data_IF_321018441870
#
_entry.id   IF_321018441870
#
_cell.length_a   1.000
_cell.length_b   1.000
_cell.length_c   1.000
_cell.angle_alpha   90.00
_cell.angle_beta   90.00
_cell.angle_gamma   90.00
#
_symmetry.space_group_name_H-M   'P 1'
#
loop_
_entity.id
_entity.type
_entity.pdbx_description
1 polymer ?
#
# COMPACT_ATOMS: atom_id res chain seq x y z
N UNK A 1 -10.66 -74.18 -23.45
CA UNK A 1 -11.34 -74.17 -22.37
C UNK A 1 -12.34 -72.86 -22.42
N UNK A 2 -12.85 -73.22 -21.81
CA UNK A 2 -14.73 -73.00 -22.39
C UNK A 2 -14.77 -71.68 -22.16
N UNK A 3 -15.78 -70.96 -23.40
CA UNK A 3 -16.41 -69.78 -23.50
C UNK A 3 -17.49 -69.73 -22.94
N UNK A 4 -18.26 -68.61 -22.01
CA UNK A 4 -19.66 -68.93 -21.42
C UNK A 4 -20.27 -68.09 -22.83
N UNK A 5 -21.17 -68.89 -23.14
CA UNK A 5 -21.96 -68.36 -24.59
C UNK A 5 -23.56 -67.78 -23.86
N UNK A 6 -24.33 -67.16 -24.32
CA UNK A 6 -25.38 -66.27 -24.20
C UNK A 6 -26.42 -67.09 -24.48
N UNK A 7 -27.60 -66.69 -23.87
CA UNK A 7 -29.31 -66.98 -24.16
C UNK A 7 -29.82 -65.67 -23.91
N UNK A 8 -30.36 -64.92 -24.40
CA UNK A 8 -31.37 -63.98 -24.53
C UNK A 8 -33.21 -64.70 -24.61
N UNK A 9 -33.98 -64.53 -24.24
CA UNK A 9 -35.62 -64.33 -24.54
C UNK A 9 -36.46 -64.64 -22.96
N UNK A 10 -37.34 -63.89 -23.27
CA UNK A 10 -38.42 -63.65 -23.59
C UNK A 10 -39.21 -62.15 -22.93
N UNK A 11 -39.41 -61.11 -23.36
CA UNK A 11 -40.13 -60.28 -22.80
C UNK A 11 -42.15 -60.76 -22.75
N UNK A 12 -42.23 -60.73 -21.72
CA UNK A 12 -43.54 -60.86 -21.47
C UNK A 12 -44.38 -59.62 -20.46
N UNK A 13 -45.28 -58.39 -21.12
CA UNK A 13 -45.38 -57.64 -20.40
C UNK A 13 -46.83 -58.09 -20.17
N UNK A 14 -47.08 -57.93 -19.05
CA UNK A 14 -48.67 -57.93 -18.48
C UNK A 14 -49.24 -57.37 -16.79
N UNK A 15 -49.07 -56.24 -16.46
CA UNK A 15 -49.42 -56.22 -15.14
C UNK A 15 -49.88 -57.21 -13.57
N UNK A 16 -49.48 -56.68 -12.53
CA UNK A 16 -50.61 -56.83 -12.01
C UNK A 16 -50.83 -55.60 -10.98
N UNK A 17 -52.15 -55.43 -10.79
CA UNK A 17 -52.88 -54.31 -10.17
C UNK A 17 -52.01 -54.00 -8.65
N UNK A 18 -52.92 -53.03 -8.21
CA UNK A 18 -52.29 -52.24 -7.06
C UNK A 18 -52.42 -53.11 -5.73
N UNK A 19 -51.23 -53.22 -4.68
CA UNK A 19 -51.21 -53.96 -3.89
C UNK A 19 -49.73 -52.70 -3.33
N UNK A 20 -50.46 -51.90 -2.40
CA UNK A 20 -49.52 -51.08 -1.35
C UNK A 20 -49.34 -51.97 -0.46
N UNK A 21 -47.93 -52.72 -0.45
CA UNK A 21 -47.22 -53.06 0.95
C UNK A 21 -46.08 -51.76 1.35
N UNK A 22 -47.01 -50.89 1.89
CA UNK A 22 -46.03 -50.29 2.96
C UNK A 22 -45.38 -51.00 4.19
N UNK A 23 -44.02 -51.19 3.90
CA UNK A 23 -43.32 -51.61 4.59
C UNK A 23 -42.57 -50.43 5.77
N UNK A 24 -43.41 -50.45 7.17
CA UNK A 24 -43.29 -49.48 8.20
C UNK A 24 -41.55 -50.22 8.33
N UNK A 25 -40.68 -48.95 8.13
CA UNK A 25 -39.34 -48.93 8.52
C UNK A 25 -39.84 -48.48 10.28
N UNK A 26 -39.66 -48.99 11.39
CA UNK A 26 -39.70 -48.66 12.45
C UNK A 26 -38.91 -47.73 12.62
N UNK A 27 -38.98 -46.46 12.95
CA UNK A 27 -37.99 -45.55 13.49
C UNK A 27 -37.25 -46.11 14.78
N UNK A 28 -35.80 -45.54 14.27
CA UNK A 28 -34.84 -46.46 15.49
C UNK A 28 -34.96 -44.91 16.61
N UNK A 29 -35.20 -45.28 17.75
CA UNK A 29 -35.29 -44.62 18.52
C UNK A 29 -34.35 -44.90 19.90
N UNK A 30 -33.89 -43.74 20.08
CA UNK A 30 -32.20 -44.09 21.18
C UNK A 30 -32.70 -42.47 22.40
N UNK A 31 -31.62 -42.29 22.94
CA UNK A 31 -31.35 -41.62 24.08
C UNK A 31 -29.86 -40.48 23.91
N UNK A 32 -30.09 -39.30 24.36
CA UNK A 32 -28.53 -38.77 24.16
C UNK A 32 -28.84 -37.98 25.10
N UNK A 33 -27.56 -37.16 26.49
CA UNK A 33 -27.93 -36.98 27.31
C UNK A 33 -29.28 -36.51 28.35
N UNK A 34 -30.26 -37.76 28.09
CA UNK A 34 -31.22 -37.45 28.54
C UNK A 34 -32.23 -37.15 26.89
N UNK A 35 -32.01 -36.29 26.42
CA UNK A 35 -33.20 -36.18 25.32
C UNK A 35 -32.94 -37.59 24.23
N UNK A 36 -34.42 -37.18 23.79
CA UNK A 36 -34.96 -38.60 23.03
C UNK A 36 -34.78 -38.22 21.29
N UNK A 37 -33.69 -39.18 20.91
CA UNK A 37 -32.95 -38.92 19.56
C UNK A 37 -33.76 -40.19 18.94
N UNK A 38 -34.37 -39.71 17.40
CA UNK A 38 -34.85 -40.72 16.30
C UNK A 38 -34.40 -40.50 14.78
N UNK A 39 -33.80 -41.50 14.48
CA UNK A 39 -33.03 -41.44 13.45
C UNK A 39 -34.07 -41.52 12.34
N UNK A 40 -33.76 -40.39 11.56
CA UNK A 40 -34.86 -40.15 10.70
C UNK A 40 -33.82 -40.21 9.40
N UNK A 41 -34.66 -40.98 8.76
CA UNK A 41 -33.85 -41.15 7.00
C UNK A 41 -33.73 -39.84 6.41
N UNK A 42 -33.01 -38.77 6.72
CA UNK A 42 -33.19 -37.26 5.90
C UNK A 42 -32.54 -37.58 4.47
N UNK A 43 -33.73 -37.28 3.60
CA UNK A 43 -33.38 -37.21 1.93
C UNK A 43 -32.66 -36.55 1.28
N UNK A 44 -32.08 -35.22 2.06
CA UNK A 44 -31.55 -34.19 1.68
C UNK A 44 -30.73 -34.03 2.44
N UNK A 45 -29.08 -33.06 2.54
CA UNK A 45 -28.43 -32.32 3.62
C UNK A 45 -28.40 -31.67 3.69
N UNK A 46 -28.62 -30.71 5.00
CA UNK A 46 -28.60 -29.64 5.37
C UNK A 46 -27.36 -28.27 5.19
N UNK A 47 -26.48 -29.05 4.13
CA UNK A 47 -25.37 -28.61 3.59
C UNK A 47 -25.73 -27.74 1.97
N UNK A 48 -26.47 -28.90 1.56
CA UNK A 48 -27.11 -29.11 0.68
C UNK A 48 -28.03 -27.78 0.32
N UNK A 49 -29.51 -28.38 0.73
CA UNK A 49 -30.33 -26.92 1.64
C UNK A 49 -29.70 -25.28 1.48
N UNK A 50 -28.51 -25.39 2.42
CA UNK A 50 -27.35 -24.09 2.37
C UNK A 50 -27.45 -23.83 1.35
N UNK A 51 -26.49 -24.43 0.12
CA UNK A 51 -26.13 -24.34 -1.35
C UNK A 51 -26.97 -23.91 -1.90
N UNK A 52 -28.25 -24.62 -1.85
CA UNK A 52 -29.38 -24.36 -2.99
C UNK A 52 -29.58 -22.73 -2.67
N UNK A 53 -29.84 -22.33 -1.40
CA UNK A 53 -30.06 -21.02 -1.13
C UNK A 53 -28.82 -19.78 -1.63
N UNK A 54 -27.85 -20.38 -1.62
CA UNK A 54 -26.71 -19.44 -1.62
C UNK A 54 -26.06 -19.56 -3.42
N UNK A 55 -26.47 -20.45 -3.85
CA UNK A 55 -26.18 -20.62 -5.03
C UNK A 55 -27.43 -19.60 -6.07
N UNK A 56 -28.68 -18.99 -5.44
CA UNK A 56 -29.56 -18.65 -6.29
C UNK A 56 -28.95 -17.01 -6.22
N UNK A 57 -27.93 -16.72 -5.07
CA UNK A 57 -27.01 -15.35 -5.09
C UNK A 57 -25.78 -15.34 -5.55
N UNK A 58 -24.60 -15.89 -6.02
CA UNK A 58 -23.63 -16.34 -6.17
C UNK A 58 -23.30 -17.44 -7.18
N UNK A 59 -23.17 -16.87 -8.52
CA UNK A 59 -22.55 -17.56 -9.39
C UNK A 59 -21.29 -16.55 -9.63
N UNK A 60 -20.04 -17.17 -8.80
CA UNK A 60 -19.03 -16.41 -8.82
C UNK A 60 -17.70 -17.17 -9.30
N UNK A 61 -17.67 -16.92 -10.74
CA UNK A 61 -16.42 -17.53 -11.52
C UNK A 61 -15.06 -17.88 -10.98
N UNK A 62 -14.46 -18.68 -10.59
CA UNK A 62 -13.53 -18.91 -10.17
C UNK A 62 -12.17 -18.68 -10.59
N UNK A 63 -11.37 -17.06 -10.48
CA UNK A 63 -10.75 -16.70 -11.40
C UNK A 63 -9.13 -17.66 -10.81
N UNK A 64 -8.17 -18.34 -12.01
CA UNK A 64 -7.03 -18.89 -11.64
C UNK A 64 -5.96 -18.42 -11.33
N UNK A 65 -5.27 -18.72 -10.49
CA UNK A 65 -3.96 -18.06 -10.00
C UNK A 65 -3.39 -17.30 -10.85
N UNK A 66 -2.86 -17.54 -11.91
CA UNK A 66 -2.17 -17.34 -13.04
C UNK A 66 -2.75 -15.52 -13.67
N UNK A 67 -4.04 -15.72 -13.24
CA UNK A 67 -4.98 -13.94 -13.84
C UNK A 67 -4.82 -13.40 -12.69
N UNK A 68 -3.65 -13.48 -11.02
CA UNK A 68 -3.96 -12.81 -10.20
C UNK A 68 -2.48 -12.39 -10.13
N UNK A 69 -2.71 -11.06 -9.85
CA UNK A 69 -1.23 -10.43 -9.42
C UNK A 69 -0.38 -11.00 -8.35
N UNK A 70 0.17 -12.16 -8.72
CA UNK A 70 1.08 -12.86 -7.27
C UNK A 70 2.47 -12.06 -7.14
N UNK A 71 3.34 -11.33 -5.87
CA UNK A 71 4.50 -11.01 -5.89
C UNK A 71 4.78 -11.87 -4.40
N UNK A 72 6.02 -11.82 -4.23
CA UNK A 72 6.20 -12.71 -3.01
C UNK A 72 6.73 -11.45 -2.04
N UNK A 73 5.98 -11.20 -1.12
CA UNK A 73 5.85 -9.88 -0.14
C UNK A 73 7.06 -10.04 0.56
N UNK A 74 7.54 -11.13 0.88
CA UNK A 74 8.68 -11.15 1.54
C UNK A 74 10.08 -11.01 0.70
N UNK A 75 10.48 -11.32 -0.26
CA UNK A 75 10.98 -10.90 -1.34
C UNK A 75 11.31 -9.43 -1.22
N UNK A 76 9.83 -8.94 -1.77
CA UNK A 76 9.82 -7.26 -1.28
C UNK A 76 9.78 -6.43 -0.71
N UNK A 77 9.55 -7.00 0.73
CA UNK A 77 9.72 -6.25 2.13
C UNK A 77 11.75 -6.56 2.41
N UNK A 78 12.13 -7.38 1.69
CA UNK A 78 13.68 -7.27 2.35
C UNK A 78 14.47 -6.39 1.40
N UNK A 79 13.70 -6.49 -0.02
CA UNK A 79 14.28 -5.39 -1.10
C UNK A 79 14.37 -4.10 -0.52
N UNK A 80 13.24 -3.61 0.22
CA UNK A 80 13.20 -2.12 0.21
C UNK A 80 13.71 -2.26 1.62
N UNK A 81 13.88 -2.91 2.37
CA UNK A 81 14.66 -2.96 3.76
C UNK A 81 15.96 -2.49 3.53
N UNK A 82 16.58 -3.65 2.60
CA UNK A 82 18.49 -2.93 2.46
C UNK A 82 18.00 -1.68 1.86
N UNK A 83 17.57 -1.38 0.67
CA UNK A 83 17.35 0.01 0.63
C UNK A 83 17.57 1.42 1.24
N UNK A 84 16.47 0.60 2.25
CA UNK A 84 16.18 1.68 3.20
C UNK A 84 17.30 2.04 4.44
N UNK A 85 17.84 0.75 4.78
CA UNK A 85 18.84 0.68 5.35
C UNK A 85 19.97 1.54 5.29
N UNK A 86 20.30 1.24 3.65
CA UNK A 86 21.19 1.67 3.13
C UNK A 86 21.31 3.49 3.55
N UNK A 87 20.35 4.33 3.24
CA UNK A 87 19.66 5.41 3.36
C UNK A 87 20.38 6.22 4.68
N UNK A 88 19.20 5.70 5.16
CA UNK A 88 18.52 6.36 6.83
C UNK A 88 19.64 5.57 7.88
N UNK A 89 20.39 4.36 7.73
CA UNK A 89 21.45 4.49 8.62
C UNK A 89 22.30 5.22 8.85
N UNK A 90 22.85 5.49 7.44
CA UNK A 90 23.95 6.96 7.41
C UNK A 90 23.71 7.45 7.18
N UNK A 91 22.63 8.40 7.93
CA UNK A 91 21.81 9.44 8.33
C UNK A 91 21.91 9.54 9.25
N UNK A 92 23.01 9.70 10.46
CA UNK A 92 22.74 10.01 12.05
C UNK A 92 21.69 10.59 12.30
N UNK A 93 21.19 10.61 13.32
CA UNK A 93 19.69 11.36 13.42
C UNK A 93 18.88 10.43 15.42
N UNK A 94 19.79 11.36 16.34
CA UNK A 94 19.55 10.81 17.52
C UNK A 94 18.06 10.72 17.87
N UNK A 95 17.56 11.95 17.31
CA UNK A 95 15.97 11.87 17.89
C UNK A 95 15.13 10.87 17.06
N UNK A 96 15.38 10.80 15.76
CA UNK A 96 14.65 9.00 15.17
C UNK A 96 15.07 8.11 16.10
N UNK A 97 16.25 7.76 16.32
CA UNK A 97 16.90 6.53 17.20
C UNK A 97 15.99 6.62 18.79
N UNK A 98 15.45 7.50 19.14
CA UNK A 98 14.87 7.66 20.20
C UNK A 98 13.58 7.12 20.27
N UNK A 99 13.21 7.37 18.68
CA UNK A 99 11.56 7.32 18.49
C UNK A 99 11.60 6.19 18.37
N UNK A 100 12.43 5.55 17.44
CA UNK A 100 12.82 3.87 17.37
C UNK A 100 12.62 2.95 18.71
N UNK A 101 13.25 3.33 19.61
CA UNK A 101 13.82 2.46 21.00
C UNK A 101 12.22 2.87 21.45
N UNK A 102 11.44 4.03 21.72
CA UNK A 102 9.89 4.08 22.16
C UNK A 102 9.02 2.94 21.71
N UNK A 103 9.32 3.04 20.07
CA UNK A 103 7.95 2.61 19.59
C UNK A 103 8.23 0.75 20.16
N UNK A 104 9.86 0.28 20.36
CA UNK A 104 9.92 -0.68 20.56
C UNK A 104 9.19 -1.64 21.33
N UNK A 105 9.74 -0.15 22.41
CA UNK A 105 9.02 -0.34 23.80
C UNK A 105 7.40 -0.34 23.77
N UNK A 106 6.53 0.64 23.22
CA UNK A 106 5.20 0.47 22.84
C UNK A 106 4.85 -1.00 22.47
N UNK A 107 5.56 -1.62 21.51
CA UNK A 107 5.20 -2.86 20.76
C UNK A 107 5.20 -3.67 22.28
N UNK A 108 6.36 -3.84 22.84
CA UNK A 108 6.27 -5.17 24.14
C UNK A 108 5.42 -4.72 25.48
N UNK A 109 4.90 -3.31 24.62
CA UNK A 109 3.95 -3.34 26.47
C UNK A 109 2.76 -4.09 26.27
N UNK A 110 2.08 -4.84 25.27
CA UNK A 110 1.00 -5.70 24.66
C UNK A 110 -0.39 -4.59 24.76
N UNK A 111 -0.30 -3.15 24.56
CA UNK A 111 -0.68 -2.50 24.25
C UNK A 111 -1.68 -2.31 22.80
N UNK A 112 -0.84 -2.66 22.01
CA UNK A 112 -1.46 -2.69 20.83
C UNK A 112 -1.85 -4.81 20.33
N UNK A 113 -2.67 -4.52 19.96
CA UNK A 113 -3.68 -5.82 20.03
C UNK A 113 -4.16 -6.12 18.55
N UNK A 114 -4.14 -5.28 17.69
CA UNK A 114 -5.19 -5.31 16.45
C UNK A 114 -4.00 -4.89 15.09
N UNK A 115 -4.21 -4.58 14.29
CA UNK A 115 -3.26 -4.32 12.94
C UNK A 115 -3.98 -2.42 12.81
N UNK A 116 -4.94 -1.96 13.17
CA UNK A 116 -5.45 -0.91 13.07
C UNK A 116 -5.05 -0.02 14.71
N UNK A 117 -4.83 -0.61 15.41
CA UNK A 117 -3.74 0.29 16.89
C UNK A 117 -2.84 0.39 16.19
N UNK A 118 -1.88 -0.77 15.32
CA UNK A 118 -0.56 -0.49 14.99
C UNK A 118 -0.48 0.44 14.00
N UNK A 119 -1.34 0.50 13.20
CA UNK A 119 -1.62 1.50 11.89
C UNK A 119 -2.06 2.73 12.44
N UNK A 120 -2.83 3.05 13.21
CA UNK A 120 -3.39 4.56 14.15
C UNK A 120 -1.69 5.17 14.96
N UNK A 121 -1.14 3.87 15.67
CA UNK A 121 -0.12 4.44 16.33
C UNK A 121 1.22 4.76 15.06
N UNK A 122 1.77 4.72 14.03
CA UNK A 122 2.52 4.66 13.10
C UNK A 122 2.08 5.94 12.39
N UNK A 123 1.05 6.25 12.24
CA UNK A 123 0.09 7.51 11.87
C UNK A 123 0.62 8.57 12.74
N UNK A 124 0.64 8.42 13.67
CA UNK A 124 1.12 9.35 14.84
C UNK A 124 2.87 9.31 15.35
N UNK A 125 3.34 8.44 15.05
CA UNK A 125 4.73 8.16 14.93
C UNK A 125 5.72 8.92 13.77
N UNK A 126 5.05 8.96 12.78
CA UNK A 126 5.79 10.25 11.99
C UNK A 126 4.77 10.03 10.34
N UNK A 127 4.78 11.24 10.29
CA UNK A 127 3.84 11.47 8.44
C UNK A 127 5.04 10.96 7.34
N UNK A 128 6.07 10.41 7.63
CA UNK A 128 6.92 9.60 6.97
C UNK A 128 6.62 8.04 6.69
N UNK A 129 6.11 7.37 5.71
CA UNK A 129 6.03 5.76 4.95
C UNK A 129 7.73 5.38 4.92
N UNK A 130 8.36 6.00 5.24
CA UNK A 130 9.89 5.36 4.31
C UNK A 130 10.61 5.42 6.48
N UNK A 131 9.79 6.37 6.87
CA UNK A 131 10.53 6.27 8.77
C UNK A 131 9.74 5.33 9.23
N UNK A 132 8.52 5.43 8.96
CA UNK A 132 7.32 3.97 9.71
C UNK A 132 7.86 3.06 9.69
N UNK A 133 8.26 2.26 8.08
CA UNK A 133 8.65 1.16 7.85
C UNK A 133 9.93 0.84 8.59
N UNK A 134 10.85 2.14 8.34
CA UNK A 134 12.52 1.75 8.99
C UNK A 134 12.20 0.94 10.41
N UNK A 135 11.06 2.05 11.25
CA UNK A 135 11.26 1.90 12.49
C UNK A 135 10.15 0.56 12.74
N UNK A 136 9.57 -0.14 11.97
CA UNK A 136 9.00 -1.26 12.15
C UNK A 136 9.72 -2.81 12.14
N UNK A 137 10.93 -2.13 10.70
CA UNK A 137 12.48 -3.26 10.57
C UNK A 137 12.92 -3.80 11.77
N UNK A 138 13.17 -2.67 12.33
CA UNK A 138 13.95 -2.27 13.49
C UNK A 138 13.29 -2.83 14.98
N UNK A 139 12.39 -2.58 15.07
CA UNK A 139 11.38 -3.09 15.93
C UNK A 139 11.05 -4.64 15.94
N UNK A 140 10.85 -5.32 14.57
CA UNK A 140 10.93 -7.08 14.44
C UNK A 140 11.89 -7.68 14.94
N UNK A 141 13.06 -6.54 14.23
CA UNK A 141 14.53 -7.18 14.56
C UNK A 141 14.65 -7.44 15.93
N UNK A 142 14.66 -6.07 17.03
CA UNK A 142 14.65 -6.33 18.10
C UNK A 142 13.62 -6.72 19.44
N UNK A 143 12.93 -7.63 18.56
CA UNK A 143 11.57 -8.42 18.75
C UNK A 143 11.74 -9.87 18.67
N UNK A 144 12.76 -9.79 17.76
CA UNK A 144 13.14 -11.23 17.06
C UNK A 144 13.35 -12.07 18.50
N UNK A 145 13.14 -13.80 18.10
CA UNK A 145 13.26 -14.39 19.31
C UNK A 145 12.31 -14.27 20.81
N UNK A 146 11.66 -13.29 20.96
CA UNK A 146 11.23 -13.21 22.44
C UNK A 146 9.69 -14.28 21.72
N UNK A 147 9.52 -15.24 22.75
CA UNK A 147 7.96 -15.91 22.69
C UNK A 147 6.81 -15.18 22.56
N UNK A 148 7.28 -14.39 24.06
CA UNK A 148 6.01 -13.14 24.50
C UNK A 148 5.05 -11.92 23.38
N UNK A 149 6.43 -12.33 22.24
CA UNK A 149 6.16 -10.88 21.14
C UNK A 149 5.31 -11.50 20.00
N UNK A 150 5.68 -12.91 19.78
CA UNK A 150 4.97 -13.41 18.79
C UNK A 150 3.60 -13.20 18.27
N UNK A 151 2.96 -12.80 18.88
CA UNK A 151 1.23 -12.08 18.60
C UNK A 151 1.47 -10.66 17.89
N UNK A 152 2.56 -9.76 18.52
CA UNK A 152 2.86 -8.66 17.56
C UNK A 152 3.76 -8.29 16.60
N UNK A 153 4.37 -9.32 16.44
CA UNK A 153 5.91 -9.97 15.48
C UNK A 153 4.51 -10.05 14.26
N UNK A 154 3.55 -10.95 14.58
CA UNK A 154 2.60 -11.14 13.52
C UNK A 154 2.05 -10.29 12.56
N UNK A 155 1.63 -9.18 13.39
CA UNK A 155 1.02 -7.78 12.98
C UNK A 155 2.51 -7.08 12.49
N UNK A 156 3.30 -6.80 13.23
CA UNK A 156 4.70 -6.20 12.57
C UNK A 156 4.70 -6.47 11.35
N UNK A 157 4.70 -8.23 10.86
CA UNK A 157 5.03 -8.39 9.44
C UNK A 157 4.15 -8.29 8.71
N UNK A 158 2.82 -8.21 9.27
CA UNK A 158 1.27 -8.10 8.05
C UNK A 158 1.43 -6.94 7.38
N UNK A 159 2.12 -5.75 8.62
CA UNK A 159 2.46 -4.62 7.93
C UNK A 159 3.45 -4.09 7.25
N UNK A 160 4.78 -4.40 7.52
CA UNK A 160 5.69 -4.52 6.78
C UNK A 160 5.30 -4.84 5.42
N UNK A 161 4.41 -6.20 5.05
CA UNK A 161 4.09 -6.39 3.92
C UNK A 161 2.89 -5.90 3.03
N UNK A 162 2.17 -5.39 4.28
CA UNK A 162 1.55 -4.43 3.02
C UNK A 162 1.97 -3.47 2.73
N UNK A 163 3.01 -2.51 3.62
CA UNK A 163 3.89 -1.45 3.63
C UNK A 163 4.59 -1.24 2.15
N UNK A 164 4.99 -2.37 1.74
CA UNK A 164 5.91 -2.88 0.74
C UNK A 164 5.12 -3.21 -0.53
N UNK A 165 4.23 -3.66 -0.16
CA UNK A 165 3.53 -3.86 -1.65
C UNK A 165 2.58 -2.49 -2.22
N UNK A 166 1.82 -1.86 -1.37
CA UNK A 166 1.26 -0.56 -1.63
C UNK A 166 1.87 0.18 -1.70
N UNK A 167 2.91 0.42 -0.85
CA UNK A 167 3.39 2.07 -0.87
C UNK A 167 4.97 1.95 -0.83
N UNK A 168 5.76 0.50 -1.45
CA UNK A 168 7.07 0.52 -1.80
C UNK A 168 7.65 1.53 -2.40
N UNK A 169 7.17 2.23 -3.36
CA UNK A 169 8.25 3.59 -4.39
C UNK A 169 8.30 4.40 -3.37
N UNK A 170 6.73 4.78 -2.71
CA UNK A 170 6.80 5.87 -1.86
C UNK A 170 7.81 5.80 -0.55
N UNK A 171 8.56 4.61 -0.20
CA UNK A 171 8.98 4.28 0.73
C UNK A 171 10.74 4.49 0.18
N UNK A 172 11.00 4.02 -0.92
CA UNK A 172 12.18 3.86 -1.72
C UNK A 172 12.73 5.15 -1.87
N UNK A 173 11.35 6.02 -2.31
CA UNK A 173 11.95 7.48 -2.54
C UNK A 173 12.25 8.27 -1.35
N UNK A 174 11.65 8.38 -0.29
CA UNK A 174 11.25 9.13 1.17
C UNK A 174 12.87 8.73 2.14
N UNK A 175 13.07 7.50 1.78
CA UNK A 175 14.38 7.20 1.95
C UNK A 175 15.54 7.83 1.00
N UNK A 176 15.58 7.21 0.19
CA UNK A 176 16.72 8.20 -1.06
C UNK A 176 16.91 9.82 -0.88
N UNK A 177 15.81 10.40 -0.53
CA UNK A 177 15.68 11.84 -0.52
C UNK A 177 15.97 12.56 0.95
N UNK A 178 16.08 11.71 1.57
CA UNK A 178 16.06 12.29 3.29
C UNK A 178 17.80 12.64 2.96
N UNK A 179 18.32 12.22 2.85
CA UNK A 179 19.66 13.13 3.57
C UNK A 179 19.85 14.29 2.78
N UNK A 180 19.93 14.13 1.14
CA UNK A 180 19.82 15.72 0.41
C UNK A 180 18.48 16.94 1.12
N UNK A 181 16.83 16.23 1.54
CA UNK A 181 16.26 16.72 2.07
C UNK A 181 16.87 17.50 3.51
N UNK A 182 17.50 16.71 4.43
CA UNK A 182 17.90 17.06 5.17
C UNK A 182 19.03 18.47 5.63
N UNK A 183 20.06 18.44 4.41
CA UNK A 183 20.62 19.55 4.15
C UNK A 183 20.00 20.22 3.50
N UNK A 184 18.79 20.73 2.83
CA UNK A 184 18.40 21.66 2.47
C UNK A 184 17.25 22.07 3.53
N UNK A 185 17.00 21.14 4.30
CA UNK A 185 15.98 21.77 5.37
C UNK A 185 16.98 22.48 6.40
N UNK A 186 18.41 22.01 6.49
CA UNK A 186 18.91 23.17 7.78
C UNK A 186 19.81 24.17 6.84
N UNK A 187 19.68 24.43 5.40
CA UNK A 187 19.63 25.60 4.43
C UNK A 187 18.66 26.69 4.67
N UNK A 188 17.74 26.24 5.27
CA UNK A 188 16.49 27.03 5.09
C UNK A 188 15.84 26.92 4.09
N UNK A 189 15.74 26.33 2.89
CA UNK A 189 14.90 25.61 1.61
C UNK A 189 13.66 25.37 2.06
N UNK A 190 13.69 24.51 3.15
CA UNK A 190 12.03 23.94 4.08
C UNK A 190 12.18 23.47 4.68
N UNK A 191 10.96 22.84 5.16
CA UNK A 191 10.42 21.89 6.49
C UNK A 191 10.94 20.53 5.40
N UNK A 192 11.89 19.22 6.07
CA UNK A 192 12.39 18.26 5.67
C UNK A 192 11.04 17.67 5.15
N UNK A 193 10.12 17.70 5.78
CA UNK A 193 8.73 16.22 5.16
C UNK A 193 8.09 17.36 4.14
N UNK A 194 8.40 18.58 3.79
CA UNK A 194 7.85 19.04 2.86
C UNK A 194 8.83 19.05 1.67
N UNK A 195 10.37 18.81 1.84
CA UNK A 195 10.78 18.82 0.54
C UNK A 195 11.00 17.16 0.19
N UNK A 196 10.65 16.37 1.35
CA UNK A 196 10.30 14.98 0.78
C UNK A 196 9.36 14.66 -0.13
N UNK A 197 8.30 15.54 0.35
CA UNK A 197 7.04 15.58 -0.33
C UNK A 197 7.26 15.68 -1.45
N UNK A 198 7.11 17.05 -2.19
CA UNK A 198 7.50 17.86 -3.47
C UNK A 198 8.53 16.71 -4.24
N UNK A 199 9.53 16.44 -4.25
CA UNK A 199 10.29 15.72 -4.44
C UNK A 199 9.65 14.28 -5.17
N UNK A 200 9.28 13.80 -3.77
CA UNK A 200 7.86 12.39 -4.02
C UNK A 200 6.64 12.89 -5.17
N UNK A 201 5.96 13.39 -4.70
CA UNK A 201 5.23 13.73 -5.96
C UNK A 201 5.91 14.63 -7.69
N UNK A 202 6.81 15.25 -7.25
CA UNK A 202 7.45 15.48 -8.59
C UNK A 202 7.65 14.32 -9.37
N UNK A 203 8.17 12.95 -8.63
CA UNK A 203 8.91 11.58 -9.10
C UNK A 203 7.70 11.08 -9.69
N UNK A 204 6.60 10.63 -8.70
CA UNK A 204 5.08 9.70 -8.69
C UNK A 204 4.17 10.43 -9.41
N UNK A 205 3.56 11.53 -8.92
CA UNK A 205 2.76 11.81 -9.79
C UNK A 205 2.32 13.49 -10.05
N UNK A 206 3.39 13.53 -11.21
CA UNK A 206 4.01 15.39 -11.56
C UNK A 206 2.67 15.90 -12.11
N UNK A 207 1.94 16.89 -11.80
CA UNK A 207 0.55 17.29 -12.36
C UNK A 207 1.10 18.24 -13.52
N UNK A 208 2.31 18.79 -13.24
CA UNK A 208 2.91 19.77 -14.32
C UNK A 208 2.78 20.98 -14.01
N UNK A 209 3.47 22.05 -14.64
CA UNK A 209 4.27 23.33 -14.36
C UNK A 209 3.50 24.25 -13.07
N UNK A 210 2.11 23.89 -14.18
CA UNK A 210 1.30 25.39 -12.74
C UNK A 210 0.68 24.37 -11.54
N UNK A 211 1.04 23.31 -11.95
CA UNK A 211 1.12 22.74 -10.07
C UNK A 211 2.08 22.57 -9.42
N UNK A 212 3.33 22.59 -9.75
CA UNK A 212 4.25 22.40 -9.21
C UNK A 212 4.42 23.66 -8.45
N UNK A 213 4.08 24.83 -9.45
CA UNK A 213 4.43 26.67 -9.08
C UNK A 213 3.15 26.34 -7.92
N UNK A 214 2.06 26.35 -7.64
CA UNK A 214 0.90 26.71 -6.82
C UNK A 214 1.58 25.62 -5.46
N UNK A 215 2.33 24.72 -5.61
CA UNK A 215 2.34 23.98 -4.38
C UNK A 215 3.78 24.04 -3.83
N UNK A 216 4.65 24.73 -4.47
CA UNK A 216 5.56 25.53 -4.11
C UNK A 216 5.47 27.04 -3.31
N UNK A 217 4.70 27.98 -3.59
CA UNK A 217 3.80 28.88 -3.27
C UNK A 217 3.38 28.58 -2.03
N UNK A 218 2.28 27.05 -2.08
CA UNK A 218 1.95 27.23 -0.70
C UNK A 218 2.55 26.75 0.58
N UNK A 219 3.89 25.69 -0.07
CA UNK A 219 4.24 24.36 1.04
C UNK A 219 5.68 25.48 1.74
N UNK A 220 6.37 26.59 0.63
CA UNK A 220 7.39 26.83 1.02
C UNK A 220 7.37 28.71 0.93
N UNK A 221 6.68 29.17 1.70
CA UNK A 221 6.76 30.36 1.54
C UNK A 221 7.74 31.14 2.33
N UNK A 222 8.66 31.27 2.69
CA UNK A 222 9.88 31.72 3.27
C UNK A 222 10.75 31.07 2.64
N UNK A 223 11.08 30.52 1.49
CA UNK A 223 11.95 30.19 0.36
C UNK A 223 11.56 30.70 -0.89
N UNK A 224 13.14 30.73 -1.73
CA UNK A 224 12.90 31.49 -2.98
C UNK A 224 12.71 30.23 -3.62
N UNK A 225 11.81 30.52 -4.57
CA UNK A 225 11.31 29.46 -6.10
C UNK A 225 12.96 28.90 -6.38
N UNK A 226 14.11 29.66 -6.59
CA UNK A 226 15.13 29.18 -7.20
C UNK A 226 15.53 27.99 -5.85
N UNK A 227 15.64 27.73 -4.80
CA UNK A 227 16.43 27.23 -4.06
C UNK A 227 15.40 25.92 -3.76
N UNK A 228 14.12 26.15 -4.17
CA UNK A 228 12.98 24.41 -4.40
C UNK A 228 13.50 24.03 -5.47
N UNK A 229 13.35 24.95 -6.38
CA UNK A 229 13.67 24.00 -7.82
C UNK A 229 14.76 23.53 -8.05
N UNK A 230 16.00 24.42 -7.50
CA UNK A 230 17.13 23.71 -7.11
C UNK A 230 17.91 23.03 -6.70
N UNK A 231 17.05 22.27 -5.74
CA UNK A 231 16.91 20.89 -4.38
C UNK A 231 16.05 19.88 -5.56
N UNK A 232 15.20 20.56 -6.22
CA UNK A 232 14.21 19.08 -6.51
C UNK A 232 15.43 18.97 -7.55
N UNK A 233 15.82 20.11 -8.48
CA UNK A 233 17.11 19.32 -9.89
C UNK A 233 17.59 18.91 -9.57
N UNK A 234 18.42 19.12 -8.53
CA UNK A 234 19.63 18.21 -7.80
C UNK A 234 19.47 16.67 -7.31
N UNK A 235 18.20 16.68 -6.91
CA UNK A 235 17.77 15.21 -6.71
C UNK A 235 16.96 14.69 -8.29
N UNK A 236 16.59 15.02 -9.06
CA UNK A 236 16.56 14.38 -10.11
C UNK A 236 17.50 14.00 -10.93
N UNK A 237 18.50 15.15 -11.28
CA UNK A 237 19.71 14.96 -11.69
C UNK A 237 20.37 13.67 -11.21
N UNK A 238 20.27 13.23 -9.53
CA UNK A 238 21.02 12.22 -9.42
C UNK A 238 20.44 10.90 -9.48
N UNK A 239 18.69 11.23 -9.66
CA UNK A 239 18.29 9.87 -10.00
C UNK A 239 18.74 9.71 -11.85
N UNK A 240 18.55 10.68 -12.53
CA UNK A 240 18.76 10.17 -14.22
C UNK A 240 20.55 9.68 -14.43
N UNK A 241 20.76 9.82 -13.26
CA UNK A 241 22.82 9.52 -13.60
C UNK A 241 22.69 7.93 -12.87
N UNK A 242 21.81 7.68 -11.84
CA UNK A 242 21.76 6.20 -10.86
C UNK A 242 20.82 5.51 -12.01
N UNK A 243 19.98 5.87 -13.22
CA UNK A 243 18.88 5.45 -14.20
C UNK A 243 18.40 4.18 -12.91
N UNK A 244 17.75 4.64 -11.69
CA UNK A 244 16.86 3.37 -10.80
C UNK A 244 15.43 3.10 -11.89
N UNK A 245 15.52 1.28 -11.56
CA UNK A 245 14.99 0.66 -13.09
C UNK A 245 12.87 1.06 -12.67
N UNK A 246 12.35 1.75 -11.37
CA UNK A 246 11.54 1.92 -11.11
C UNK A 246 10.83 3.43 -11.77
N UNK A 247 12.04 3.96 -11.89
CA UNK A 247 11.92 5.32 -12.82
C UNK A 247 11.92 5.29 -14.10
N UNK A 248 10.85 6.10 -14.22
CA UNK A 248 10.57 6.45 -15.99
C UNK A 248 11.52 7.90 -16.09
N UNK A 249 12.64 7.95 -16.89
CA UNK A 249 13.93 8.93 -17.71
C UNK A 249 12.89 9.88 -18.15
N UNK A 250 12.49 9.66 -19.34
CA UNK A 250 11.75 10.49 -20.01
C UNK A 250 10.73 11.64 -18.62
N UNK A 251 9.91 11.13 -17.88
CA UNK A 251 9.32 11.84 -17.02
C UNK A 251 10.02 12.61 -16.28
N UNK A 252 11.18 12.36 -15.79
CA UNK A 252 12.63 13.02 -14.74
C UNK A 252 12.88 14.22 -15.45
N UNK A 253 13.02 13.89 -16.97
CA UNK A 253 13.51 15.29 -17.99
C UNK A 253 12.32 15.77 -18.16
N UNK A 254 11.60 16.15 -18.25
CA UNK A 254 9.79 16.59 -18.38
C UNK A 254 9.83 17.72 -17.35
N UNK A 255 10.32 16.88 -15.91
CA UNK A 255 9.79 17.78 -14.62
C UNK A 255 10.92 18.59 -14.18
N UNK A 256 12.21 18.02 -14.92
CA UNK A 256 13.39 19.08 -14.97
C UNK A 256 13.04 20.13 -15.89
N UNK A 257 13.30 19.96 -16.73
CA UNK A 257 12.47 21.31 -18.34
C UNK A 257 11.37 22.43 -17.16
N UNK A 258 10.25 21.75 -16.86
CA UNK A 258 9.55 22.54 -16.09
C UNK A 258 10.09 23.56 -14.91
N UNK A 259 10.85 22.79 -14.38
CA UNK A 259 11.42 23.40 -12.96
C UNK A 259 12.33 24.38 -13.59
N UNK A 260 13.10 24.61 -14.59
CA UNK A 260 14.07 25.13 -15.59
C UNK A 260 12.96 26.37 -15.91
N UNK A 261 11.90 26.28 -16.28
CA UNK A 261 10.53 27.10 -17.00
C UNK A 261 10.72 27.93 -15.48
N UNK A 262 10.25 27.28 -14.28
CA UNK A 262 9.64 27.87 -13.27
C UNK A 262 11.12 29.13 -12.35
N UNK A 263 12.17 28.51 -13.03
CA UNK A 263 13.30 29.43 -12.88
C UNK A 263 13.41 30.81 -13.77
N UNK A 264 13.16 30.54 -14.59
CA UNK A 264 13.06 31.98 -15.96
C UNK A 264 11.58 32.38 -15.69
N UNK A 265 10.67 31.79 -15.09
CA UNK A 265 9.64 32.54 -14.83
C UNK A 265 10.07 34.02 -13.36
N UNK A 266 10.99 33.22 -12.65
CA UNK A 266 10.98 34.19 -11.18
C UNK A 266 11.96 35.35 -11.41
N UNK A 267 12.48 35.02 -12.84
CA UNK A 267 13.44 36.10 -13.15
C UNK A 267 12.47 37.30 -13.90
N UNK A 268 11.32 36.84 -14.02
CA UNK A 268 10.72 37.52 -15.17
C UNK A 268 9.21 38.19 -13.72
N UNK A 269 9.20 37.87 -12.53
CA UNK A 269 8.06 38.08 -11.77
C UNK A 269 8.02 39.90 -11.30
N UNK A 270 9.33 40.35 -11.21
CA UNK A 270 9.21 42.14 -10.70
C UNK A 270 8.49 42.62 -12.09
N UNK A 271 9.14 42.19 -13.82
CA UNK A 271 8.64 42.72 -14.29
C UNK A 271 6.93 42.47 -14.62
N UNK A 272 6.36 40.90 -14.51
CA UNK A 272 4.88 40.95 -14.37
C UNK A 272 4.45 41.71 -13.21
N UNK A 273 5.06 41.76 -11.86
CA UNK A 273 4.56 42.75 -10.65
C UNK A 273 4.34 44.08 -10.83
N UNK A 274 5.07 44.61 -11.50
CA UNK A 274 5.42 45.67 -12.03
C UNK A 274 4.16 46.30 -13.05
N UNK A 275 3.45 45.43 -14.08
CA UNK A 275 2.81 45.34 -14.93
C UNK A 275 1.36 44.92 -14.77
N UNK A 276 1.24 44.72 -13.57
CA UNK A 276 0.42 44.06 -12.71
C UNK A 276 -0.35 45.49 -11.70
N UNK A 277 0.49 46.10 -11.01
CA UNK A 277 0.81 47.20 -10.36
C UNK A 277 0.19 48.19 -11.27
N UNK A 278 0.49 48.40 -12.42
CA UNK A 278 0.19 48.92 -13.66
C UNK A 278 -1.70 49.49 -14.08
N UNK A 279 -1.68 48.00 -14.31
CA UNK A 279 -2.64 47.41 -14.76
C UNK A 279 -4.12 47.70 -13.73
N UNK A 280 -3.75 46.80 -12.85
CA UNK A 280 -4.58 46.90 -11.52
C UNK A 280 -5.00 47.68 -10.31
N UNK A 281 -4.11 48.69 -10.28
CA UNK A 281 -3.68 49.68 -9.51
C UNK A 281 -3.86 50.92 -10.55
N UNK A 282 -3.62 51.15 -11.38
CA UNK A 282 -3.43 52.40 -12.50
C UNK A 282 -2.36 53.32 -11.62
N UNK A 283 -1.39 52.93 -11.25
CA UNK A 283 0.29 53.36 -11.27
C UNK A 283 0.41 54.09 -12.44
N UNK A 284 0.26 55.10 -12.69
CA UNK A 284 1.08 55.30 -14.06
C UNK A 284 2.51 55.89 -13.65
N UNK A 285 3.28 54.90 -13.66
CA UNK A 285 4.74 55.06 -13.53
C UNK A 285 4.82 54.91 -15.68
N UNK A 286 4.87 55.96 -16.07
CA UNK A 286 5.07 56.03 -17.85
C UNK A 286 6.07 54.94 -18.27
N UNK A 287 5.41 54.07 -19.29
CA UNK A 287 6.22 53.28 -19.80
C UNK A 287 7.35 53.79 -20.67
N UNK A 288 8.39 54.16 -20.20
CA UNK A 288 9.47 54.90 -21.52
C UNK A 288 9.74 53.84 -22.45
N UNK A 289 9.17 54.17 -23.39
CA UNK A 289 9.58 53.35 -25.07
C UNK A 289 10.81 53.81 -25.13
N UNK A 290 11.24 52.80 -25.53
CA UNK A 290 12.54 52.31 -26.08
C UNK A 290 13.98 52.42 -25.11
#
# INVERSE_FOLDING_TARGET
>A
MDIIQNHLHSMTLSEPDAGITAQQEQARVGQFQGEKVVLVTASQSFADAAEELTFAFSERKDMPLSRRKVSDGHARVREIEALVGEYLQKVPDLERQQKVKALISHLNSSQLTNIAQLQAYLESFSGEVSEQFYALSQARDALAGRPEARAILTLVEQELSRLAQEQGIAIELGARITPDATVAARDGVGNLQALRNIYRDAVMDYQGLSAAWRDIQANFKSSSLMEVTGFIMKALSADLDSQPRQLDPIKLERVMSDMHKLRLLNSLSVQVEQLWKSVVKGENHGIRAF
#
